data_IF_135188516722
#
_entry.id   IF_135188516722
#
_cell.length_a   1.000
_cell.length_b   1.000
_cell.length_c   1.000
_cell.angle_alpha   90.00
_cell.angle_beta   90.00
_cell.angle_gamma   90.00
#
_symmetry.space_group_name_H-M   'P 1'
#
loop_
_entity.id
_entity.type
_entity.pdbx_description
1 polymer ?
#
# COMPACT_ATOMS: atom_id res chain seq x y z
N UNK A 1 21.81 -44.53 -6.60
CA UNK A 1 20.63 -43.47 -6.42
C UNK A 1 20.70 -44.24 -4.79
N UNK A 2 21.67 -43.42 -3.93
CA UNK A 2 21.83 -43.89 -2.45
C UNK A 2 22.24 -42.93 -1.50
N UNK A 3 22.72 -41.59 -2.36
CA UNK A 3 23.49 -40.88 -1.69
C UNK A 3 22.70 -39.55 -1.21
N UNK A 4 21.43 -39.30 -1.33
CA UNK A 4 20.85 -38.05 -1.33
C UNK A 4 19.99 -38.34 0.18
N UNK A 5 19.90 -39.56 0.80
CA UNK A 5 18.39 -40.14 2.25
C UNK A 5 20.02 -39.65 3.11
N UNK A 6 21.31 -39.78 3.10
CA UNK A 6 22.07 -40.20 4.32
C UNK A 6 22.67 -38.57 4.73
N UNK A 7 22.39 -37.40 3.42
CA UNK A 7 22.75 -36.13 4.10
C UNK A 7 21.55 -35.53 4.68
N UNK A 8 20.61 -35.64 4.23
CA UNK A 8 19.21 -35.11 5.11
C UNK A 8 19.09 -35.84 6.34
N UNK A 9 19.02 -37.13 6.24
CA UNK A 9 19.04 -37.84 7.99
C UNK A 9 20.55 -37.25 8.95
N UNK A 10 21.49 -37.21 8.24
CA UNK A 10 22.52 -36.32 9.28
C UNK A 10 21.99 -35.02 9.71
N UNK A 11 21.20 -34.39 8.33
CA UNK A 11 21.00 -32.97 8.89
C UNK A 11 19.75 -33.07 10.14
N UNK A 12 18.76 -33.61 10.30
CA UNK A 12 17.64 -33.96 10.71
C UNK A 12 18.44 -34.34 12.81
N UNK A 13 19.16 -34.85 12.47
CA UNK A 13 19.90 -35.52 13.47
C UNK A 13 20.84 -34.50 14.46
N UNK A 14 21.55 -33.24 13.65
CA UNK A 14 22.45 -32.05 13.89
C UNK A 14 21.34 -31.26 14.75
N UNK A 15 19.85 -30.91 14.21
CA UNK A 15 18.79 -29.99 14.28
C UNK A 15 18.15 -30.35 16.05
N UNK A 16 18.00 -31.52 15.82
CA UNK A 16 17.66 -32.75 16.77
C UNK A 16 18.94 -32.41 18.30
N UNK A 17 19.91 -32.80 18.04
CA UNK A 17 20.80 -32.80 18.84
C UNK A 17 21.27 -31.05 19.21
N UNK A 18 20.50 -29.89 18.66
CA UNK A 18 20.76 -28.64 19.03
C UNK A 18 19.32 -28.23 20.12
N UNK A 19 18.68 -28.92 19.56
CA UNK A 19 17.39 -28.82 20.54
C UNK A 19 17.68 -29.00 21.60
N UNK A 20 17.78 -30.70 21.98
CA UNK A 20 18.47 -31.12 22.82
C UNK A 20 19.14 -30.48 24.06
N UNK A 21 20.35 -29.82 23.51
CA UNK A 21 21.56 -28.75 23.98
C UNK A 21 20.72 -27.60 24.47
N UNK A 22 20.00 -27.25 23.69
CA UNK A 22 19.25 -25.66 24.23
C UNK A 22 17.86 -26.22 25.20
N UNK A 23 17.21 -27.36 25.25
CA UNK A 23 16.73 -27.73 26.57
C UNK A 23 17.33 -28.03 27.63
N UNK A 24 18.16 -28.46 27.34
CA UNK A 24 19.56 -29.02 28.65
C UNK A 24 19.97 -27.41 29.12
N UNK A 25 20.60 -26.52 28.35
CA UNK A 25 21.05 -25.08 28.78
C UNK A 25 19.71 -24.42 29.67
N UNK A 26 18.58 -24.95 28.79
CA UNK A 26 17.58 -23.58 29.83
C UNK A 26 16.96 -24.63 31.37
N UNK A 27 17.44 -25.83 30.93
CA UNK A 27 17.52 -26.77 32.44
C UNK A 27 17.99 -26.41 33.78
N UNK A 28 19.78 -25.89 32.85
CA UNK A 28 20.69 -25.63 33.88
C UNK A 28 20.67 -24.41 34.61
N UNK A 29 20.17 -23.55 33.27
CA UNK A 29 20.08 -21.97 33.69
C UNK A 29 19.28 -21.75 34.48
N UNK A 30 18.77 -22.07 35.26
CA UNK A 30 17.50 -21.87 36.23
C UNK A 30 18.39 -21.66 37.78
N UNK A 31 18.98 -20.77 38.60
CA UNK A 31 19.55 -20.89 39.70
C UNK A 31 18.31 -20.69 40.46
N UNK A 32 17.59 -21.58 41.00
CA UNK A 32 16.86 -21.47 42.64
C UNK A 32 17.43 -21.09 43.65
N UNK A 33 16.66 -20.23 44.72
CA UNK A 33 17.55 -19.37 45.44
C UNK A 33 18.73 -20.45 46.55
N UNK A 34 19.37 -19.80 47.48
CA UNK A 34 19.15 -18.43 48.67
C UNK A 34 20.71 -18.02 49.01
N UNK A 35 20.22 -16.97 49.87
CA UNK A 35 21.41 -16.72 50.83
C UNK A 35 22.84 -16.05 50.39
N UNK A 36 23.35 -15.20 50.94
CA UNK A 36 24.34 -14.73 51.76
C UNK A 36 25.60 -13.63 51.02
N UNK A 37 26.26 -12.59 52.16
CA UNK A 37 26.81 -11.73 51.64
C UNK A 37 26.93 -10.90 50.73
N UNK A 38 26.69 -9.54 50.83
CA UNK A 38 27.27 -8.08 50.77
C UNK A 38 28.79 -8.28 49.81
N UNK A 39 28.21 -7.91 48.16
CA UNK A 39 29.75 -7.21 47.92
C UNK A 39 29.02 -6.40 46.74
N UNK A 40 29.67 -4.84 46.44
CA UNK A 40 28.78 -3.83 45.60
C UNK A 40 30.08 -4.39 44.22
N UNK A 41 29.18 -4.70 42.98
CA UNK A 41 29.62 -4.63 42.20
C UNK A 41 28.82 -3.39 41.50
N UNK A 42 29.77 -2.94 40.64
CA UNK A 42 29.60 -1.94 39.73
C UNK A 42 28.45 -2.07 38.68
N UNK A 43 27.78 -0.87 38.46
CA UNK A 43 26.70 -0.65 37.52
C UNK A 43 27.70 -1.28 36.51
N UNK A 44 26.73 -2.19 35.62
CA UNK A 44 26.57 -2.67 34.18
C UNK A 44 26.26 -2.06 33.57
N UNK A 45 26.96 -1.18 32.89
CA UNK A 45 25.82 -0.27 31.37
C UNK A 45 24.69 -0.32 30.77
N UNK A 46 23.76 0.06 30.99
CA UNK A 46 22.85 -0.77 30.34
C UNK A 46 22.72 -0.65 29.03
N UNK A 47 23.28 -2.03 28.82
CA UNK A 47 22.74 -2.36 27.45
C UNK A 47 21.57 -2.10 26.82
N UNK A 48 21.46 -0.81 26.19
CA UNK A 48 20.12 -0.20 25.07
C UNK A 48 19.89 -1.61 24.30
N UNK A 49 19.30 -2.35 24.76
CA UNK A 49 18.77 -3.05 23.54
C UNK A 49 18.50 -2.76 22.21
N UNK A 50 18.83 -2.89 21.61
CA UNK A 50 17.88 -2.09 20.25
C UNK A 50 16.71 -2.16 20.05
N UNK A 51 15.98 -1.01 20.34
CA UNK A 51 14.56 -0.73 20.96
C UNK A 51 14.00 -1.32 19.21
N UNK A 52 13.37 -2.78 19.32
CA UNK A 52 12.35 -4.33 19.03
C UNK A 52 11.30 -2.94 17.98
N UNK A 53 11.98 -2.45 16.51
CA UNK A 53 10.73 -2.33 16.18
C UNK A 53 9.62 -3.04 16.01
N UNK A 54 8.41 -2.61 16.03
CA UNK A 54 7.29 -3.54 16.26
C UNK A 54 6.71 -3.95 14.93
N UNK A 55 6.09 -5.11 14.49
CA UNK A 55 6.10 -5.81 13.35
C UNK A 55 5.03 -4.76 12.71
N UNK A 56 4.34 -4.16 13.34
CA UNK A 56 3.45 -2.28 12.57
C UNK A 56 4.45 -1.27 11.85
N UNK A 57 5.30 -0.83 13.05
CA UNK A 57 6.20 0.29 11.85
C UNK A 57 7.34 -0.06 11.27
N UNK A 58 7.62 -2.02 11.54
CA UNK A 58 8.13 -2.51 10.18
C UNK A 58 7.79 -2.70 8.95
N UNK A 59 6.58 -2.23 8.89
CA UNK A 59 5.39 -2.99 7.33
C UNK A 59 5.18 -1.59 7.25
N UNK A 60 4.56 -0.33 7.96
CA UNK A 60 4.88 1.01 7.94
C UNK A 60 5.75 1.21 7.14
N UNK A 61 7.52 1.15 7.94
CA UNK A 61 8.49 1.85 6.96
C UNK A 61 8.16 1.23 5.28
N UNK A 62 8.25 0.00 5.37
CA UNK A 62 8.20 -0.54 3.87
C UNK A 62 7.19 -0.20 3.28
N UNK A 63 5.83 -0.08 3.02
CA UNK A 63 4.57 0.58 2.57
C UNK A 63 4.32 1.91 2.84
N UNK A 64 4.73 2.89 3.22
CA UNK A 64 4.54 4.18 3.57
C UNK A 64 5.20 4.76 2.32
N UNK A 65 6.50 4.70 1.48
CA UNK A 65 7.25 5.26 0.29
C UNK A 65 6.20 4.89 -0.69
N UNK A 66 5.55 3.39 -0.83
CA UNK A 66 4.86 3.39 -1.81
C UNK A 66 3.36 3.84 -1.88
N UNK A 67 2.77 4.04 -0.50
CA UNK A 67 1.54 4.53 -0.48
C UNK A 67 1.51 6.28 -0.71
N UNK A 68 2.82 6.78 -0.23
CA UNK A 68 3.41 8.18 -0.60
C UNK A 68 2.84 8.29 -2.27
N UNK A 69 4.13 7.58 -2.75
CA UNK A 69 4.27 7.71 -4.58
C UNK A 69 2.80 7.01 -5.28
N UNK A 70 1.97 6.69 -4.46
CA UNK A 70 -0.01 6.30 -5.62
C UNK A 70 -0.18 7.44 -5.03
N UNK A 71 -0.29 8.60 -3.77
CA UNK A 71 -1.31 9.29 -3.60
C UNK A 71 -0.44 10.69 -3.59
N UNK A 72 0.76 10.91 -4.65
CA UNK A 72 1.11 11.90 -5.21
C UNK A 72 0.56 11.73 -6.71
N UNK A 73 0.46 10.39 -6.95
CA UNK A 73 -0.17 10.27 -8.69
C UNK A 73 -0.66 10.15 -8.77
N UNK A 74 -2.14 9.81 -7.55
CA UNK A 74 -3.68 10.11 -7.63
C UNK A 74 -3.45 11.70 -7.69
N UNK A 75 -3.13 12.66 -6.88
CA UNK A 75 -3.39 13.74 -6.77
C UNK A 75 -3.03 14.42 -7.68
N UNK A 76 -2.08 14.48 -8.94
CA UNK A 76 -1.87 14.26 -10.21
C UNK A 76 -2.79 14.26 -11.21
N UNK A 77 -3.38 12.87 -10.85
CA UNK A 77 -4.42 12.56 -11.72
C UNK A 77 -5.43 13.40 -11.73
N UNK A 78 -5.39 13.78 -10.21
CA UNK A 78 -7.33 14.60 -10.00
C UNK A 78 -7.08 16.12 -10.27
N UNK A 79 -6.11 16.75 -10.74
CA UNK A 79 -5.27 17.61 -10.99
C UNK A 79 -5.81 17.55 -12.39
N UNK A 80 -5.33 16.86 -13.19
CA UNK A 80 -5.86 16.41 -14.41
C UNK A 80 -7.67 16.68 -14.72
N UNK A 81 -8.28 15.88 -13.82
CA UNK A 81 -9.08 15.98 -14.42
C UNK A 81 -10.03 17.45 -13.61
N UNK A 82 -9.56 17.93 -13.12
CA UNK A 82 -9.26 19.35 -12.46
C UNK A 82 -9.42 20.05 -13.44
N UNK A 83 -8.74 20.32 -14.44
CA UNK A 83 -7.99 20.69 -15.70
C UNK A 83 -9.09 20.34 -16.88
N UNK A 84 -9.52 19.39 -16.77
CA UNK A 84 -10.43 18.43 -17.85
C UNK A 84 -11.90 19.14 -17.62
N UNK A 85 -12.26 19.50 -16.12
CA UNK A 85 -13.40 19.73 -16.13
C UNK A 85 -13.91 21.35 -16.55
N UNK A 86 -12.62 22.06 -16.29
CA UNK A 86 -12.76 23.42 -17.04
C UNK A 86 -12.31 23.58 -18.15
N UNK A 87 -11.78 22.69 -18.93
CA UNK A 87 -11.81 22.76 -20.52
C UNK A 87 -13.16 22.47 -20.91
N UNK A 88 -13.73 21.56 -20.23
CA UNK A 88 -14.90 20.82 -20.64
C UNK A 88 -16.05 21.88 -20.95
N UNK A 89 -16.15 22.62 -19.61
CA UNK A 89 -16.85 24.34 -19.21
C UNK A 89 -16.58 25.24 -19.96
N UNK A 90 -15.60 25.57 -20.80
CA UNK A 90 -15.50 26.01 -21.80
C UNK A 90 -15.34 25.95 -23.01
N UNK A 91 -16.08 24.40 -23.28
CA UNK A 91 -16.16 24.06 -24.41
C UNK A 91 -15.28 23.74 -25.51
N UNK A 92 -14.00 23.32 -24.37
CA UNK A 92 -12.85 23.10 -25.26
C UNK A 92 -12.73 21.40 -25.14
N UNK A 93 -13.50 21.06 -26.34
CA UNK A 93 -13.72 19.20 -25.80
C UNK A 93 -12.56 18.41 -26.44
N UNK A 94 -11.45 18.67 -27.43
CA UNK A 94 -10.69 18.05 -27.48
C UNK A 94 -9.73 17.92 -26.34
N UNK A 95 -8.92 19.51 -25.56
CA UNK A 95 -8.43 19.37 -25.10
C UNK A 95 -8.51 19.16 -23.45
N UNK A 96 -10.00 19.42 -23.23
CA UNK A 96 -10.63 18.15 -22.13
C UNK A 96 -10.55 16.73 -22.13
N UNK A 97 -10.61 16.24 -23.28
CA UNK A 97 -10.42 14.86 -23.41
C UNK A 97 -8.95 14.27 -23.32
N UNK A 98 -8.18 15.46 -23.77
CA UNK A 98 -6.46 14.95 -23.21
C UNK A 98 -6.39 14.90 -21.77
N UNK A 99 -6.52 16.49 -21.33
CA UNK A 99 -6.97 15.76 -19.57
C UNK A 99 -7.35 14.27 -19.32
N UNK A 100 -8.72 14.36 -19.41
CA UNK A 100 -9.22 13.10 -18.65
C UNK A 100 -8.94 12.06 -19.23
N UNK A 101 -8.15 12.05 -20.39
CA UNK A 101 -7.71 10.56 -20.83
C UNK A 101 -6.08 10.38 -19.77
N UNK A 102 -5.38 11.74 -19.63
CA UNK A 102 -4.09 11.73 -19.12
C UNK A 102 -4.66 11.21 -17.31
N UNK A 103 -5.53 11.67 -17.15
CA UNK A 103 -6.15 11.70 -15.32
C UNK A 103 -6.63 9.66 -15.44
N UNK A 104 -7.32 9.10 -16.50
CA UNK A 104 -7.44 7.87 -16.00
C UNK A 104 -6.12 7.16 -16.60
N UNK A 105 -4.99 7.21 -17.05
CA UNK A 105 -3.29 6.98 -16.88
C UNK A 105 -2.86 6.93 -15.61
N UNK A 106 -3.36 8.23 -14.99
CA UNK A 106 -2.29 8.39 -13.63
C UNK A 106 -3.20 7.40 -12.56
N UNK A 107 -4.66 7.37 -12.68
CA UNK A 107 -5.56 6.80 -11.78
C UNK A 107 -5.19 5.21 -11.73
N UNK A 108 -4.72 4.94 -13.13
CA UNK A 108 -4.39 3.24 -13.08
C UNK A 108 -3.27 3.22 -12.92
N UNK A 109 -2.40 3.82 -12.89
CA UNK A 109 -0.99 3.74 -11.99
C UNK A 109 -0.64 3.79 -11.13
N UNK A 110 -1.60 4.83 -10.15
CA UNK A 110 -2.38 4.91 -8.52
C UNK A 110 -2.37 3.70 -8.29
N UNK A 111 -3.68 2.89 -8.87
CA UNK A 111 -4.38 2.10 -8.02
C UNK A 111 -3.33 0.80 -8.34
N UNK A 112 -2.52 0.52 -9.30
CA UNK A 112 -1.41 -0.71 -9.39
C UNK A 112 -0.44 -0.69 -8.34
N UNK A 113 -0.08 0.80 -7.85
CA UNK A 113 0.67 0.83 -7.00
C UNK A 113 0.06 0.45 -5.59
N UNK A 114 -1.34 1.13 -5.15
CA UNK A 114 -1.89 0.71 -3.97
C UNK A 114 -2.04 -0.90 -3.88
N UNK A 115 -2.77 -1.61 -5.51
CA UNK A 115 -2.64 -3.35 -5.40
C UNK A 115 -1.27 -3.95 -4.93
N UNK A 116 0.15 -3.41 -4.78
CA UNK A 116 0.85 -3.96 -4.87
C UNK A 116 1.45 -3.58 -3.27
N UNK A 117 0.61 -2.67 -2.38
CA UNK A 117 0.36 -2.19 -1.13
C UNK A 117 0.13 -3.63 -0.32
N UNK A 118 -1.40 -3.79 -1.06
CA UNK A 118 -2.09 -4.42 -0.56
C UNK A 118 -1.95 -6.03 -0.96
N UNK A 119 -1.05 -6.37 -1.34
CA UNK A 119 -0.22 -7.66 -2.11
C UNK A 119 0.95 -8.26 -0.85
N UNK A 120 1.61 -6.73 -0.56
CA UNK A 120 3.12 -6.97 0.54
C UNK A 120 2.21 -7.29 1.88
N UNK A 121 1.37 -6.66 2.06
CA UNK A 121 0.93 -6.59 3.52
C UNK A 121 0.04 -8.14 3.61
N UNK A 122 0.80 -9.00 4.60
CA UNK A 122 0.24 -10.16 4.96
C UNK A 122 -1.32 -10.06 5.48
N UNK A 123 -1.27 -9.11 6.92
CA UNK A 123 -2.63 -8.96 7.38
C UNK A 123 -3.26 -7.70 6.85
N UNK A 124 -4.68 -8.19 6.18
CA UNK A 124 -5.45 -7.70 5.30
C UNK A 124 -6.47 -6.88 5.99
N UNK A 125 -5.82 -6.86 7.68
CA UNK A 125 -6.89 -5.88 8.94
C UNK A 125 -5.78 -4.74 9.05
N UNK A 126 -4.66 -5.18 8.72
CA UNK A 126 -4.04 -4.00 9.27
C UNK A 126 -4.07 -2.62 8.77
N UNK A 127 -4.08 -1.93 9.45
CA UNK A 127 -3.43 -0.21 8.67
C UNK A 127 -3.39 0.42 7.40
N UNK A 128 -2.03 -0.10 6.93
CA UNK A 128 -1.58 0.01 5.43
C UNK A 128 -2.85 -0.84 4.67
N UNK A 129 -3.11 -2.16 4.58
CA UNK A 129 -3.88 -2.29 3.94
C UNK A 129 -5.25 -2.36 3.22
N UNK A 130 -5.97 -1.57 4.68
CA UNK A 130 -7.19 -1.44 4.67
C UNK A 130 -7.00 0.45 4.29
N UNK A 131 -6.30 1.07 4.49
CA UNK A 131 -5.87 2.88 3.25
C UNK A 131 -5.84 2.37 2.17
N UNK A 132 -4.83 1.37 2.01
CA UNK A 132 -4.98 0.91 0.41
C UNK A 132 -5.73 0.53 -0.55
N UNK A 133 -6.47 -0.23 0.25
CA UNK A 133 -7.83 -0.41 -0.42
C UNK A 133 -8.53 0.20 -0.05
N UNK A 134 -9.42 1.34 0.64
CA UNK A 134 -10.48 3.07 0.32
C UNK A 134 -9.69 3.35 -0.90
N UNK A 135 -8.47 3.62 -1.08
CA UNK A 135 -7.78 4.58 -2.26
C UNK A 135 -7.95 3.64 -3.42
N UNK A 136 -8.03 2.45 -3.55
CA UNK A 136 -8.34 1.90 -4.70
C UNK A 136 -9.63 1.95 -5.18
N UNK A 137 -10.49 1.62 -4.29
CA UNK A 137 -12.52 2.06 -4.18
C UNK A 137 -12.31 3.56 -4.56
N UNK A 138 -11.67 4.58 -4.73
CA UNK A 138 -11.83 5.65 -4.58
C UNK A 138 -10.85 6.01 -6.50
N UNK A 139 -9.98 5.45 -6.54
CA UNK A 139 -9.87 5.15 -7.77
C UNK A 139 -10.31 4.94 -8.71
N UNK A 140 -11.25 3.65 -8.40
CA UNK A 140 -12.13 3.05 -9.13
C UNK A 140 -13.20 3.90 -9.39
N UNK A 141 -13.61 5.12 -8.18
CA UNK A 141 -15.01 5.40 -8.88
C UNK A 141 -14.25 6.85 -9.43
N UNK A 142 -13.48 7.33 -9.66
CA UNK A 142 -12.71 8.96 -10.09
C UNK A 142 -12.95 8.05 -11.48
N UNK A 143 -12.07 6.84 -12.32
CA UNK A 143 -11.79 6.19 -13.50
C UNK A 143 -12.98 6.24 -13.99
N UNK A 144 -14.01 5.75 -13.20
CA UNK A 144 -15.54 5.13 -14.09
C UNK A 144 -16.22 6.78 -14.07
N UNK A 145 -15.87 7.49 -13.05
CA UNK A 145 -16.73 9.02 -14.37
C UNK A 145 -15.83 9.37 -15.01
N UNK A 146 -14.26 9.40 -15.17
CA UNK A 146 -13.50 10.41 -15.81
C UNK A 146 -13.75 9.63 -17.08
N UNK A 147 -13.85 8.39 -17.32
CA UNK A 147 -13.48 7.73 -18.66
C UNK A 147 -15.24 7.97 -19.20
N UNK A 148 -16.20 8.48 -18.46
CA UNK A 148 -17.56 9.35 -19.10
C UNK A 148 -17.27 10.20 -19.58
N UNK A 149 -16.48 11.26 -18.99
CA UNK A 149 -16.25 12.66 -19.62
C UNK A 149 -15.01 12.35 -20.78
N UNK A 150 -14.34 11.64 -20.78
CA UNK A 150 -13.66 11.39 -22.11
C UNK A 150 -14.32 11.19 -22.95
N UNK A 151 -15.06 10.01 -22.74
CA UNK A 151 -16.12 9.81 -23.98
C UNK A 151 -17.07 10.81 -24.09
N UNK A 152 -17.69 11.35 -23.00
CA UNK A 152 -18.74 13.25 -23.80
C UNK A 152 -18.30 13.75 -24.54
N UNK A 153 -16.56 13.65 -24.04
CA UNK A 153 -15.92 15.11 -25.45
C UNK A 153 -15.92 14.50 -26.46
N UNK A 154 -15.33 12.99 -26.55
CA UNK A 154 -15.18 12.60 -28.05
C UNK A 154 -16.62 12.75 -28.68
N UNK A 155 -18.22 12.49 -27.81
CA UNK A 155 -19.17 12.09 -28.34
C UNK A 155 -19.14 13.94 -29.16
N UNK A 156 -18.99 14.94 -28.62
CA UNK A 156 -18.84 16.51 -28.75
C UNK A 156 -18.07 16.91 -29.64
N UNK A 157 -16.78 16.16 -30.13
CA UNK A 157 -16.05 16.11 -31.03
C UNK A 157 -16.74 15.91 -32.35
N UNK A 158 -17.20 14.75 -32.61
CA UNK A 158 -18.67 13.87 -33.29
C UNK A 158 -19.10 14.64 -33.69
N UNK A 159 -20.37 15.48 -32.93
CA UNK A 159 -21.27 16.12 -33.09
C UNK A 159 -22.50 15.16 -32.80
N UNK A 160 -22.30 14.33 -31.91
CA UNK A 160 -23.26 13.43 -31.58
C UNK A 160 -24.00 14.04 -30.24
N UNK A 161 -24.51 15.18 -29.72
CA UNK A 161 -25.02 16.00 -28.95
C UNK A 161 -25.96 14.81 -28.13
N UNK A 162 -26.62 13.64 -28.56
CA UNK A 162 -27.61 13.18 -27.94
C UNK A 162 -26.42 11.94 -26.83
N UNK A 163 -25.72 11.96 -27.44
CA UNK A 163 -25.18 10.80 -26.81
C UNK A 163 -23.59 11.84 -25.38
N UNK A 164 -23.12 12.51 -25.69
CA UNK A 164 -22.37 13.55 -24.94
C UNK A 164 -23.70 13.88 -23.85
N UNK A 165 -25.31 14.04 -23.74
CA UNK A 165 -25.94 14.57 -23.17
C UNK A 165 -25.97 13.33 -21.86
N UNK A 166 -26.06 11.78 -22.46
CA UNK A 166 -25.88 10.93 -21.72
C UNK A 166 -25.12 10.99 -20.77
N UNK A 167 -23.92 10.73 -21.24
CA UNK A 167 -22.91 10.83 -20.55
C UNK A 167 -22.20 11.57 -19.84
N UNK A 168 -22.51 13.10 -19.93
CA UNK A 168 -22.32 14.48 -18.97
C UNK A 168 -22.98 14.07 -17.86
N UNK A 169 -24.11 13.40 -17.85
CA UNK A 169 -24.84 13.81 -16.47
C UNK A 169 -24.06 13.07 -15.26
N UNK A 170 -22.46 12.50 -15.45
CA UNK A 170 -21.64 12.18 -14.15
C UNK A 170 -20.97 13.22 -14.11
N UNK A 171 -21.02 14.26 -14.73
CA UNK A 171 -19.86 15.52 -14.42
C UNK A 171 -20.24 16.08 -12.57
N UNK A 172 -21.43 16.02 -12.37
CA UNK A 172 -21.47 17.01 -10.70
C UNK A 172 -20.75 15.82 -9.72
N UNK A 173 -21.26 14.67 -9.95
CA UNK A 173 -20.47 13.39 -9.20
C UNK A 173 -18.68 13.54 -9.24
N UNK A 174 -18.41 13.37 -10.28
CA UNK A 174 -16.77 13.92 -10.67
C UNK A 174 -16.07 15.31 -10.39
N UNK A 175 -16.52 16.14 -10.02
CA UNK A 175 -16.77 17.41 -9.70
C UNK A 175 -16.55 17.13 -8.12
N UNK A 176 -17.40 16.48 -7.23
CA UNK A 176 -17.70 16.27 -5.97
C UNK A 176 -16.86 15.30 -5.54
N UNK A 177 -16.41 14.50 -6.47
CA UNK A 177 -14.91 13.44 -6.16
C UNK A 177 -13.58 14.65 -5.70
N UNK A 178 -13.34 15.07 -7.50
CA UNK A 178 -12.08 15.63 -7.64
C UNK A 178 -12.18 17.15 -6.17
N UNK A 179 -13.17 17.48 -5.86
CA UNK A 179 -13.18 18.76 -4.79
C UNK A 179 -12.82 17.72 -3.19
N UNK A 180 -13.21 16.55 -3.28
CA UNK A 180 -13.35 16.08 -2.09
C UNK A 180 -11.97 15.32 -1.67
N UNK A 181 -11.47 15.67 -2.78
CA UNK A 181 -9.61 14.50 -2.50
C UNK A 181 -8.83 15.42 -1.80
N UNK A 182 -8.56 14.47 -0.60
CA UNK A 182 -7.11 14.99 0.31
C UNK A 182 -5.92 14.01 0.40
N UNK A 183 -4.78 14.34 0.32
CA UNK A 183 -4.06 12.98 0.39
C UNK A 183 -4.22 12.90 1.89
#
# INVERSE_FOLDING_TARGET
MVEVFGMTGMIVLAVLALVAIYILMRLMGRPSGEEGEQDEVPASPAEKRPAMISDEDFIESYTGPMMEDALETLEEAVDSVRAGLEYYQRSAWEAAGEEFHSAVRGIDSASERLKEVVAIVEDPGSGPAKQAKTRIEECRQLRALTIRMEEACDARVDGKEGDAKGLESVMPDLERLASSFKK
#
